data_IF_700351013427
#
_entry.id   IF_700351013427
#
_cell.length_a   1.000
_cell.length_b   1.000
_cell.length_c   1.000
_cell.angle_alpha   90.00
_cell.angle_beta   90.00
_cell.angle_gamma   90.00
#
_symmetry.space_group_name_H-M   'P 1'
#
loop_
_entity.id
_entity.type
_entity.pdbx_description
1 polymer ?
#
# COMPACT_ATOMS: atom_id res chain seq x y z
N UNK A 1 9.46 -58.59 -42.33
CA UNK A 1 9.78 -56.58 -42.86
C UNK A 1 8.88 -56.21 -41.69
N UNK A 2 8.85 -55.76 -41.01
CA UNK A 2 8.33 -54.78 -40.00
C UNK A 2 8.61 -53.69 -39.79
N UNK A 3 7.89 -52.22 -40.62
CA UNK A 3 8.56 -51.23 -40.85
C UNK A 3 8.37 -50.51 -39.37
N UNK A 4 9.38 -49.99 -38.96
CA UNK A 4 9.37 -48.42 -37.64
C UNK A 4 8.88 -47.28 -37.97
N UNK A 5 7.89 -47.43 -37.88
CA UNK A 5 7.52 -45.72 -37.91
C UNK A 5 7.81 -44.77 -36.79
N UNK A 6 8.70 -43.99 -37.25
CA UNK A 6 9.89 -42.87 -36.03
C UNK A 6 8.44 -42.09 -35.91
N UNK A 7 8.21 -41.47 -35.06
CA UNK A 7 7.05 -40.59 -34.48
C UNK A 7 8.37 -39.72 -33.98
N UNK A 8 8.24 -38.15 -35.31
CA UNK A 8 8.71 -37.30 -34.80
C UNK A 8 8.33 -36.56 -33.53
N UNK A 9 8.74 -36.35 -32.17
CA UNK A 9 8.38 -35.70 -31.47
C UNK A 9 8.65 -34.19 -32.04
N UNK A 10 6.83 -33.50 -31.75
CA UNK A 10 7.32 -32.28 -31.98
C UNK A 10 7.79 -31.03 -30.75
N UNK A 11 8.18 -30.23 -31.19
CA UNK A 11 9.67 -29.51 -30.34
C UNK A 11 8.44 -28.86 -29.14
N UNK A 12 8.98 -28.75 -27.73
CA UNK A 12 8.49 -28.40 -26.91
C UNK A 12 8.43 -27.03 -26.97
N UNK A 13 7.63 -26.44 -26.88
CA UNK A 13 7.40 -25.39 -27.02
C UNK A 13 8.42 -24.11 -25.52
N UNK A 14 9.20 -23.24 -26.17
CA UNK A 14 10.14 -22.24 -25.41
C UNK A 14 9.15 -21.97 -24.18
N UNK A 15 9.28 -22.14 -23.03
CA UNK A 15 8.49 -21.32 -21.70
C UNK A 15 9.09 -20.19 -21.64
N UNK A 16 8.46 -19.08 -22.43
CA UNK A 16 8.34 -18.07 -22.73
C UNK A 16 8.85 -17.05 -20.86
N UNK A 17 9.85 -17.93 -20.30
CA UNK A 17 10.28 -17.02 -18.52
C UNK A 17 10.49 -15.93 -19.03
N UNK A 18 10.48 -15.02 -19.56
CA UNK A 18 10.74 -13.44 -19.61
C UNK A 18 10.66 -12.99 -17.93
N UNK A 19 11.85 -12.37 -17.60
CA UNK A 19 11.83 -11.18 -16.85
C UNK A 19 10.69 -10.95 -16.02
N UNK A 20 9.96 -10.71 -15.24
CA UNK A 20 9.09 -9.84 -14.81
C UNK A 20 9.83 -8.31 -14.53
N UNK A 21 9.05 -7.75 -15.17
CA UNK A 21 9.14 -6.40 -14.93
C UNK A 21 9.23 -5.39 -13.61
N UNK A 22 10.38 -5.15 -13.01
CA UNK A 22 10.65 -3.77 -12.06
C UNK A 22 9.16 -3.40 -11.58
N UNK A 23 8.35 -3.97 -10.31
CA UNK A 23 7.56 -3.29 -9.78
C UNK A 23 7.45 -3.58 -8.45
N UNK A 24 6.73 -3.00 -7.65
CA UNK A 24 6.01 -3.08 -5.96
C UNK A 24 5.30 -4.66 -6.60
N UNK A 25 5.60 -5.80 -5.89
CA UNK A 25 4.94 -6.70 -5.83
C UNK A 25 4.39 -7.11 -4.11
N UNK A 26 5.50 -7.09 -3.86
CA UNK A 26 5.73 -7.00 -1.70
C UNK A 26 4.29 -6.23 -1.64
N UNK A 27 3.52 -7.40 -0.62
CA UNK A 27 2.25 -7.14 0.14
C UNK A 27 2.25 -6.21 0.98
N UNK A 28 3.36 -5.96 1.64
CA UNK A 28 3.44 -5.48 2.97
C UNK A 28 5.10 -5.12 2.66
N UNK A 29 5.27 -3.56 2.73
CA UNK A 29 6.26 -2.57 3.14
C UNK A 29 6.82 -1.96 4.09
N UNK A 30 7.64 -2.78 4.52
CA UNK A 30 8.65 -1.50 5.86
C UNK A 30 9.03 -0.22 5.87
N UNK A 31 9.11 1.00 6.02
CA UNK A 31 9.98 1.88 5.80
C UNK A 31 10.65 2.71 6.86
N UNK A 32 11.46 2.12 7.36
CA UNK A 32 12.56 2.65 8.61
C UNK A 32 12.88 4.10 8.15
N UNK A 33 12.98 5.05 9.53
CA UNK A 33 13.56 6.56 9.33
C UNK A 33 12.42 7.17 8.05
N UNK A 34 11.43 6.99 8.50
CA UNK A 34 10.37 7.22 7.14
C UNK A 34 10.20 9.23 6.69
N UNK A 35 10.13 9.93 8.32
CA UNK A 35 9.98 11.33 8.19
C UNK A 35 11.24 11.30 8.80
N UNK A 36 11.81 13.09 8.54
CA UNK A 36 12.66 13.76 8.62
C UNK A 36 13.05 13.55 10.33
N UNK A 37 14.05 13.01 10.87
CA UNK A 37 14.26 12.81 11.99
C UNK A 37 13.59 14.07 13.24
N UNK A 38 13.77 14.99 12.96
CA UNK A 38 13.16 16.57 13.90
C UNK A 38 11.79 16.27 13.60
N UNK A 39 11.11 15.98 12.28
CA UNK A 39 9.76 16.07 12.21
C UNK A 39 9.17 15.03 13.02
N UNK A 40 9.45 14.11 13.07
CA UNK A 40 9.01 12.73 13.90
C UNK A 40 9.19 13.25 15.85
N UNK A 41 10.32 13.48 16.05
CA UNK A 41 10.74 13.70 17.19
C UNK A 41 9.68 15.18 17.67
N UNK A 42 9.45 16.26 16.78
CA UNK A 42 8.41 17.03 17.36
C UNK A 42 6.92 16.56 17.63
N UNK A 43 6.64 15.71 16.44
CA UNK A 43 5.31 15.20 16.67
C UNK A 43 5.33 14.10 17.65
N UNK A 44 6.27 13.34 18.10
CA UNK A 44 6.46 12.33 19.38
C UNK A 44 6.83 13.51 20.40
N UNK A 45 7.23 14.94 21.01
CA UNK A 45 7.08 16.08 22.05
C UNK A 45 5.95 16.19 22.10
N UNK A 46 5.06 16.52 21.21
CA UNK A 46 3.47 17.04 21.91
C UNK A 46 2.61 15.90 22.03
N UNK A 47 3.12 14.94 21.79
CA UNK A 47 2.33 13.77 22.57
C UNK A 47 2.46 13.24 23.95
N UNK A 48 4.32 13.06 24.18
CA UNK A 48 4.61 13.60 25.74
C UNK A 48 3.84 14.75 26.68
N UNK A 49 4.30 15.88 25.80
CA UNK A 49 3.49 17.11 26.29
C UNK A 49 2.00 17.03 26.39
N UNK A 50 1.33 16.42 26.08
CA UNK A 50 -0.19 15.77 26.17
C UNK A 50 -0.58 14.95 27.49
N UNK A 51 0.40 14.42 27.65
CA UNK A 51 0.81 13.45 28.88
C UNK A 51 1.18 13.61 30.12
N UNK A 52 2.48 14.81 30.23
CA UNK A 52 3.22 15.32 30.63
C UNK A 52 2.90 15.09 32.64
N UNK A 53 1.33 15.24 32.76
CA UNK A 53 0.91 14.70 34.07
C UNK A 53 -0.52 13.84 34.00
N UNK A 54 -0.04 12.53 33.44
CA UNK A 54 -0.83 11.77 33.61
C UNK A 54 -1.47 10.97 34.75
N UNK A 55 -1.64 11.52 35.81
CA UNK A 55 -2.32 11.40 37.39
C UNK A 55 -3.32 12.63 37.60
N UNK A 56 -3.00 13.86 36.67
CA UNK A 56 -3.95 15.07 36.51
C UNK A 56 -5.22 14.99 35.91
N UNK A 57 -6.26 14.76 36.41
CA UNK A 57 -7.32 15.33 35.27
C UNK A 57 -7.69 15.94 34.92
N UNK A 58 -7.34 16.35 33.49
CA UNK A 58 -7.47 17.41 32.75
C UNK A 58 -8.58 17.40 31.57
N UNK A 59 -9.86 17.81 31.63
CA UNK A 59 -10.91 17.64 30.47
C UNK A 59 -10.25 17.59 28.97
N UNK A 60 -9.35 18.60 28.60
CA UNK A 60 -8.47 18.65 27.38
C UNK A 60 -7.28 17.31 27.25
N UNK A 61 -6.77 16.22 28.21
CA UNK A 61 -6.46 15.53 28.03
C UNK A 61 -7.44 14.24 28.05
N UNK A 62 -8.29 13.76 28.79
CA UNK A 62 -8.86 12.73 28.48
C UNK A 62 -10.26 13.02 27.69
N UNK A 63 -10.63 14.16 27.69
CA UNK A 63 -11.97 14.26 27.02
C UNK A 63 -11.77 13.97 24.86
N UNK A 64 -10.43 14.33 24.75
CA UNK A 64 -9.49 13.88 23.39
C UNK A 64 -10.04 12.59 22.64
N UNK A 65 -9.67 11.59 23.76
CA UNK A 65 -9.59 10.12 23.38
C UNK A 65 -11.03 9.55 23.49
N UNK A 66 -11.63 8.81 22.03
CA UNK A 66 -12.83 7.75 22.05
C UNK A 66 -12.07 6.41 22.42
N UNK A 67 -12.76 5.72 23.32
CA UNK A 67 -13.00 4.28 23.44
C UNK A 67 -13.41 3.60 22.51
N UNK A 68 -12.50 3.16 21.23
CA UNK A 68 -12.83 2.13 20.28
C UNK A 68 -12.83 0.98 20.73
N UNK A 69 -14.86 0.70 20.73
CA UNK A 69 -14.99 -0.88 21.09
C UNK A 69 -15.50 -1.79 20.17
N UNK A 70 -15.46 -2.80 19.70
CA UNK A 70 -16.24 -3.48 19.03
C UNK A 70 -16.16 -4.90 19.40
N UNK A 71 -17.26 -5.37 20.28
CA UNK A 71 -16.68 -6.89 20.77
C UNK A 71 -16.19 -7.79 19.57
N UNK A 72 -15.56 -8.40 20.28
CA UNK A 72 -14.10 -9.22 19.70
C UNK A 72 -13.34 -8.83 18.78
N UNK A 73 -13.50 -7.99 18.26
CA UNK A 73 -12.73 -6.75 17.20
C UNK A 73 -11.96 -6.25 17.49
N UNK A 74 -12.06 -4.86 18.16
CA UNK A 74 -11.48 -3.34 18.70
C UNK A 74 -11.34 -3.27 20.07
N UNK A 75 -10.33 -2.85 21.00
CA UNK A 75 -9.85 -2.02 22.12
C UNK A 75 -9.46 -1.62 22.04
N UNK A 76 -9.55 -0.31 21.51
CA UNK A 76 -8.17 1.03 21.48
C UNK A 76 -8.89 2.45 21.72
N UNK A 77 -7.51 3.19 22.34
CA UNK A 77 -8.39 4.65 22.19
C UNK A 77 -7.88 5.36 20.62
N UNK A 78 -8.98 6.13 19.85
CA UNK A 78 -8.42 6.88 18.64
C UNK A 78 -8.71 8.03 19.03
N UNK A 79 -8.39 9.53 18.46
CA UNK A 79 -8.72 10.46 18.04
C UNK A 79 -8.66 11.04 17.12
N UNK A 80 -8.63 12.76 16.89
CA UNK A 80 -8.61 12.97 15.94
C UNK A 80 -6.63 13.85 16.01
N UNK A 81 -5.61 13.64 15.17
CA UNK A 81 -4.82 13.65 15.29
C UNK A 81 -3.64 15.08 15.93
N UNK A 82 -4.57 16.09 15.19
CA UNK A 82 -4.36 17.79 15.53
C UNK A 82 -4.99 18.07 16.86
N UNK A 83 -5.62 17.66 17.78
CA UNK A 83 -6.10 17.79 19.08
C UNK A 83 -5.02 17.12 20.07
N UNK A 84 -3.69 16.47 19.66
CA UNK A 84 -2.57 16.06 20.25
C UNK A 84 -1.31 16.46 19.75
N UNK A 85 -1.32 16.31 18.83
CA UNK A 85 -0.24 16.62 17.45
C UNK A 85 -0.22 18.14 16.88
N UNK A 86 0.29 19.34 16.75
CA UNK A 86 -0.41 20.62 16.02
C UNK A 86 -0.68 20.17 14.60
N UNK A 87 -1.46 20.86 14.47
CA UNK A 87 -1.86 20.54 12.97
C UNK A 87 -1.10 20.85 11.56
N UNK A 88 0.15 21.30 11.82
CA UNK A 88 1.11 22.10 11.11
C UNK A 88 2.22 20.15 11.22
N UNK A 89 1.79 20.08 11.72
CA UNK A 89 2.86 18.81 11.98
C UNK A 89 2.28 17.28 11.67
N UNK A 90 0.82 17.37 11.43
CA UNK A 90 0.16 16.66 11.04
C UNK A 90 -0.12 16.75 9.27
N UNK A 91 -0.21 18.10 8.75
CA UNK A 91 0.05 18.27 8.02
C UNK A 91 1.26 18.10 7.20
N UNK A 92 2.52 17.93 7.38
CA UNK A 92 3.56 17.72 7.01
C UNK A 92 4.03 15.82 7.08
N UNK A 93 3.22 15.50 8.18
CA UNK A 93 2.92 13.84 7.82
C UNK A 93 2.51 13.81 6.65
N UNK A 94 1.18 14.03 6.44
CA UNK A 94 0.29 13.52 5.28
C UNK A 94 0.63 14.48 4.13
N UNK A 95 1.56 15.15 3.69
CA UNK A 95 2.13 15.90 2.77
C UNK A 95 3.50 15.18 2.37
N UNK A 96 4.13 14.51 3.17
CA UNK A 96 5.32 13.68 2.90
C UNK A 96 5.03 12.57 2.42
N UNK A 97 3.50 11.68 3.37
CA UNK A 97 3.43 10.33 3.05
C UNK A 97 2.49 10.45 1.51
N UNK A 98 2.12 11.24 1.15
CA UNK A 98 0.95 11.53 0.07
C UNK A 98 2.24 11.58 -0.93
N UNK A 99 3.36 12.93 -1.24
CA UNK A 99 4.51 12.54 -2.09
C UNK A 99 4.91 11.48 -2.48
N UNK A 100 5.10 10.65 -1.32
CA UNK A 100 6.45 9.63 -1.00
C UNK A 100 5.15 8.00 -1.57
N UNK A 101 4.01 7.98 -1.40
CA UNK A 101 2.92 7.65 -2.20
C UNK A 101 2.76 7.23 -3.83
N UNK A 102 3.16 8.72 -4.01
CA UNK A 102 2.92 9.31 -5.47
C UNK A 102 4.09 8.79 -6.38
N UNK A 103 5.34 8.92 -5.46
CA UNK A 103 6.46 8.60 -6.29
C UNK A 103 6.69 7.25 -6.36
N UNK A 104 6.72 6.33 -5.34
CA UNK A 104 6.87 4.84 -4.98
C UNK A 104 5.82 4.08 -5.35
N UNK A 105 4.17 4.12 -5.29
CA UNK A 105 3.36 3.78 -5.89
C UNK A 105 2.37 4.34 -6.70
N UNK A 106 2.56 5.39 -7.27
CA UNK A 106 1.56 5.91 -7.94
C UNK A 106 0.57 6.25 -7.41
N UNK A 107 0.31 6.16 -6.21
CA UNK A 107 -1.01 6.78 -5.46
C UNK A 107 -0.97 7.96 -4.76
N UNK A 108 -1.53 8.84 -5.14
CA UNK A 108 -1.85 9.91 -4.77
C UNK A 108 -3.00 10.24 -3.90
N UNK A 109 -4.29 9.18 -3.63
CA UNK A 109 -4.91 9.29 -2.30
C UNK A 109 -4.69 8.38 -1.38
N UNK A 110 -4.37 10.07 -0.20
CA UNK A 110 -4.00 9.30 1.07
C UNK A 110 -5.45 9.97 2.31
N UNK A 111 -6.00 9.17 2.93
CA UNK A 111 -6.67 9.75 4.04
C UNK A 111 -6.01 10.54 4.96
N UNK A 112 -6.83 11.38 5.30
CA UNK A 112 -6.38 12.24 6.63
C UNK A 112 -6.20 11.15 7.65
N UNK A 113 -5.18 11.32 8.29
CA UNK A 113 -4.50 10.06 9.38
C UNK A 113 -5.97 9.78 10.46
N UNK A 114 -5.94 9.17 11.71
CA UNK A 114 -6.00 8.97 12.85
C UNK A 114 -5.16 8.55 13.40
N UNK A 115 -4.47 9.33 14.77
CA UNK A 115 -3.89 9.13 16.07
C UNK A 115 -4.60 7.81 16.78
N UNK A 116 -3.57 7.00 17.03
CA UNK A 116 -4.07 5.84 17.93
C UNK A 116 -3.11 5.02 19.29
N UNK A 117 -4.03 5.57 20.39
CA UNK A 117 -3.01 4.71 21.43
C UNK A 117 -3.07 3.73 21.70
N UNK A 118 -2.70 2.46 21.94
CA UNK A 118 -2.69 1.40 22.71
C UNK A 118 -2.10 1.39 23.56
N UNK A 119 -2.67 1.06 25.23
CA UNK A 119 -2.21 0.58 26.39
C UNK A 119 -2.47 -1.10 26.97
N UNK A 120 -2.27 -1.31 27.87
CA UNK A 120 -2.10 -2.71 28.36
C UNK A 120 -3.88 -2.80 28.55
N UNK A 121 -4.29 -4.07 27.84
CA UNK A 121 -5.59 -4.90 27.29
C UNK A 121 -6.04 -4.08 26.05
N UNK A 122 -5.52 -3.52 24.93
CA UNK A 122 -5.47 -2.58 23.94
C UNK A 122 -5.02 -3.67 22.79
N UNK A 123 -5.79 -4.25 21.98
CA UNK A 123 -5.54 -4.86 20.65
C UNK A 123 -6.56 -4.49 19.61
N UNK A 124 -6.36 -5.03 18.55
CA UNK A 124 -7.28 -5.68 17.36
C UNK A 124 -7.20 -7.17 16.93
N UNK A 125 -7.80 -7.27 16.64
CA UNK A 125 -8.28 -8.81 16.44
C UNK A 125 -8.50 -8.88 15.09
N UNK A 126 -8.33 -9.95 14.16
CA UNK A 126 -7.98 -10.23 12.81
C UNK A 126 -8.96 -9.91 12.13
N UNK A 127 -8.93 -8.64 11.06
CA UNK A 127 -10.37 -8.06 9.76
C UNK A 127 -9.00 -7.69 8.87
N UNK A 128 -9.89 -7.22 7.67
CA UNK A 128 -9.55 -7.07 6.61
C UNK A 128 -10.41 -5.27 6.23
N UNK A 129 -9.91 -4.35 5.60
CA UNK A 129 -10.33 -2.72 5.67
C UNK A 129 -10.34 -3.00 3.60
N UNK A 130 -10.68 -4.04 3.28
CA UNK A 130 -10.74 -3.79 1.71
C UNK A 130 -11.41 -2.53 1.16
N UNK A 131 -13.11 -2.50 1.90
CA UNK A 131 -13.42 -0.93 1.53
C UNK A 131 -13.19 0.07 1.28
N UNK A 132 -11.90 0.56 2.65
CA UNK A 132 -11.97 1.43 2.58
C UNK A 132 -10.30 2.13 1.57
N UNK A 133 -9.81 1.83 0.95
CA UNK A 133 -8.45 1.70 0.12
C UNK A 133 -8.21 0.94 -0.74
N UNK A 134 -6.62 0.66 -0.61
CA UNK A 134 -6.01 -0.33 -1.86
C UNK A 134 -4.94 -0.44 -0.64
N UNK A 135 -4.47 -0.11 0.42
CA UNK A 135 -3.31 -0.34 0.87
C UNK A 135 -3.86 0.69 2.35
N UNK A 136 -3.48 0.31 3.71
CA UNK A 136 -4.01 0.33 4.64
C UNK A 136 -2.50 0.99 5.50
N UNK A 137 -2.11 2.28 5.46
CA UNK A 137 -0.67 2.69 6.04
C UNK A 137 -0.67 2.75 7.65
N UNK A 138 0.44 2.02 8.76
CA UNK A 138 0.32 2.46 9.84
C UNK A 138 1.62 2.96 10.03
N UNK A 139 1.97 4.70 10.80
CA UNK A 139 3.17 4.97 11.20
C UNK A 139 3.11 5.26 12.29
N UNK A 140 4.50 4.98 13.08
CA UNK A 140 4.80 4.91 14.46
C UNK A 140 5.37 5.66 15.07
N UNK A 141 4.97 6.66 15.82
CA UNK A 141 5.02 7.19 16.98
C UNK A 141 5.31 6.60 18.29
N UNK A 142 5.62 5.28 18.40
CA UNK A 142 5.62 4.76 19.37
C UNK A 142 7.23 4.41 19.89
N UNK A 143 7.97 5.18 21.26
CA UNK A 143 9.32 4.72 21.69
C UNK A 143 9.61 3.52 21.63
N UNK A 144 10.87 3.22 21.19
CA UNK A 144 11.63 2.21 21.25
C UNK A 144 11.77 0.97 22.43
N UNK A 145 12.71 2.37 23.27
CA UNK A 145 12.49 1.70 24.71
C UNK A 145 10.90 2.17 25.37
N UNK A 146 10.32 0.81 25.85
CA UNK A 146 9.47 0.86 26.56
C UNK A 146 9.29 -0.09 27.49
N UNK A 147 7.95 0.33 28.63
CA UNK A 147 7.82 -0.64 29.69
C UNK A 147 6.64 -1.47 29.16
N UNK A 148 6.57 -1.86 28.04
CA UNK A 148 5.43 -2.32 27.25
C UNK A 148 5.72 -3.51 26.64
N UNK A 149 4.65 -4.22 26.18
CA UNK A 149 5.30 -5.72 25.18
C UNK A 149 4.00 -5.65 24.27
N UNK A 150 4.52 -6.43 23.56
CA UNK A 150 3.15 -6.47 22.27
C UNK A 150 2.90 -5.28 21.15
N UNK A 151 1.82 -5.30 20.24
CA UNK A 151 1.37 -3.89 20.25
C UNK A 151 2.09 -4.30 18.71
N UNK A 152 2.36 -5.43 18.47
CA UNK A 152 3.02 -5.89 16.70
C UNK A 152 1.65 -5.57 15.77
N UNK A 153 2.00 -5.35 14.51
CA UNK A 153 0.97 -5.14 13.62
C UNK A 153 1.66 -6.85 12.98
N UNK A 154 0.30 -7.38 12.96
CA UNK A 154 0.36 -8.23 12.50
C UNK A 154 -0.56 -8.62 10.68
N UNK A 155 0.17 -8.87 9.99
CA UNK A 155 -0.37 -9.21 8.76
C UNK A 155 -0.37 -10.74 8.23
N UNK A 156 -1.24 -10.89 7.45
CA UNK A 156 -1.30 -12.39 7.10
C UNK A 156 -0.64 -12.34 5.34
N UNK A 157 0.07 -12.97 5.24
CA UNK A 157 0.47 -13.34 4.14
C UNK A 157 -0.53 -13.45 2.79
N UNK A 158 -1.31 -14.27 3.10
CA UNK A 158 -2.43 -14.79 1.83
C UNK A 158 -3.67 -14.52 2.75
N UNK A 159 -4.36 -13.59 2.12
CA UNK A 159 -6.29 -13.90 2.35
C UNK A 159 -6.99 -14.98 2.49
N UNK A 160 -6.57 -16.10 2.25
CA UNK A 160 -7.01 -17.30 2.46
C UNK A 160 -6.02 -18.56 3.13
N UNK A 161 -5.77 -18.30 4.09
CA UNK A 161 -4.82 -19.47 4.70
C UNK A 161 -5.04 -21.51 4.47
N UNK A 162 -6.49 -22.04 4.26
CA UNK A 162 -6.51 -22.67 3.31
C UNK A 162 -5.59 -23.19 1.79
N UNK A 163 -6.29 -22.05 1.01
CA UNK A 163 -5.52 -22.16 -0.18
C UNK A 163 -3.54 -21.89 0.06
N UNK A 164 -3.33 -21.27 1.33
CA UNK A 164 -1.48 -21.18 1.42
C UNK A 164 -1.22 -22.20 1.61
N UNK A 165 -2.20 -23.13 2.70
CA UNK A 165 -1.92 -24.61 3.26
C UNK A 165 -1.66 -25.41 1.99
N UNK A 166 -2.58 -25.56 1.17
CA UNK A 166 -2.71 -26.16 -0.10
C UNK A 166 -1.94 -26.08 -0.91
N UNK A 167 -1.48 -24.93 -1.51
CA UNK A 167 -0.76 -24.78 -2.58
C UNK A 167 0.70 -24.99 -2.41
N UNK A 168 1.30 -25.04 -1.51
CA UNK A 168 2.36 -25.06 -1.28
C UNK A 168 2.70 -26.68 0.37
N UNK A 169 2.32 -27.47 0.38
CA UNK A 169 2.40 -28.90 0.88
C UNK A 169 3.81 -28.95 1.85
N UNK A 170 4.51 -28.06 3.27
CA UNK A 170 5.74 -28.51 3.48
C UNK A 170 6.64 -27.18 3.14
N UNK A 171 6.41 -26.20 2.61
CA UNK A 171 6.46 -24.80 2.48
C UNK A 171 6.72 -24.24 3.91
N UNK A 172 7.50 -24.48 4.62
CA UNK A 172 7.86 -24.07 5.91
C UNK A 172 7.93 -22.59 5.94
N UNK A 173 6.74 -22.15 5.69
CA UNK A 173 6.70 -20.14 5.64
C UNK A 173 6.21 -19.70 6.83
N UNK A 174 6.09 -18.65 7.45
CA UNK A 174 5.15 -18.04 8.21
C UNK A 174 3.77 -17.74 7.72
N UNK A 175 2.93 -17.89 8.65
CA UNK A 175 1.62 -17.40 7.77
C UNK A 175 1.14 -16.33 7.95
N UNK A 176 2.06 -15.25 8.72
CA UNK A 176 1.94 -13.93 9.14
C UNK A 176 3.11 -13.06 9.22
N UNK A 177 3.56 -12.08 8.93
CA UNK A 177 4.70 -11.16 9.31
C UNK A 177 4.23 -10.48 10.70
N UNK A 178 5.05 -10.41 11.55
CA UNK A 178 5.17 -9.65 12.81
C UNK A 178 6.08 -8.29 12.45
N UNK A 179 5.21 -7.34 12.91
CA UNK A 179 6.12 -6.27 12.72
C UNK A 179 5.83 -5.47 13.68
N UNK A 180 7.23 -5.13 14.24
CA UNK A 180 7.23 -4.15 15.35
C UNK A 180 7.08 -2.76 15.54
N UNK A 181 6.42 -2.08 16.47
CA UNK A 181 5.64 -0.14 16.51
C UNK A 181 7.04 0.02 16.53
N UNK A 182 7.87 0.24 15.68
CA UNK A 182 9.30 0.71 16.19
C UNK A 182 9.16 2.83 15.77
N UNK A 183 9.71 3.24 16.30
CA UNK A 183 9.77 4.83 16.34
C UNK A 183 10.23 5.04 14.59
N UNK A 184 9.35 6.00 14.30
CA UNK A 184 9.85 6.21 12.54
C UNK A 184 9.33 5.79 11.68
N UNK A 185 8.81 4.11 11.80
CA UNK A 185 8.36 3.50 11.09
C UNK A 185 7.17 3.46 10.39
N UNK A 186 6.99 4.00 9.04
CA UNK A 186 5.91 3.30 8.49
C UNK A 186 6.14 1.66 7.61
N UNK A 187 4.93 1.22 7.63
CA UNK A 187 4.27 -0.27 7.54
C UNK A 187 3.05 0.52 6.48
N UNK A 188 3.24 0.03 5.04
CA UNK A 188 1.81 -0.51 4.34
C UNK A 188 2.01 -1.54 4.11
N UNK A 189 0.24 -2.08 3.99
CA UNK A 189 -0.02 -3.49 3.57
C UNK A 189 -1.25 -3.46 2.79
N UNK A 190 -1.20 -4.10 1.87
CA UNK A 190 -2.88 -4.42 0.70
C UNK A 190 -4.16 -4.77 1.98
N UNK A 191 -4.92 -3.89 1.50
CA UNK A 191 -6.20 -3.71 2.50
C UNK A 191 -6.69 -5.07 2.08
N UNK A 192 -6.74 -5.57 1.42
CA UNK A 192 -7.78 -7.53 1.49
C UNK A 192 -7.21 -8.47 2.70
N UNK A 193 -5.61 -7.86 2.59
CA UNK A 193 -5.31 -8.58 3.74
C UNK A 193 -5.33 -8.94 5.14
N UNK A 194 -5.62 -9.54 5.50
CA UNK A 194 -6.19 -9.72 7.29
C UNK A 194 -5.38 -9.41 7.75
N UNK A 195 -5.07 -8.47 8.81
CA UNK A 195 -4.39 -8.36 10.02
C UNK A 195 -4.75 -7.94 11.04
N UNK A 196 -3.93 -7.34 12.40
CA UNK A 196 -4.34 -7.09 13.54
C UNK A 196 -2.95 -6.52 13.83
N UNK A 197 -3.43 -6.17 15.63
CA UNK A 197 -3.01 -5.30 16.43
C UNK A 197 -2.50 -6.47 17.73
N UNK A 198 -1.61 -7.02 18.40
CA UNK A 198 -1.13 -7.57 19.39
C UNK A 198 -1.56 -7.01 21.02
N UNK A 199 -1.99 -7.58 21.11
CA UNK A 199 -2.65 -7.07 22.66
C UNK A 199 -1.71 -6.14 23.60
N UNK A 200 -0.89 -4.97 24.06
CA UNK A 200 -0.73 -4.54 24.81
C UNK A 200 -0.22 -4.87 26.03
N UNK A 201 0.62 -5.54 27.07
CA UNK A 201 0.74 -5.70 28.39
C UNK A 201 1.91 -4.76 28.95
N UNK A 202 1.73 -4.63 30.10
CA UNK A 202 3.10 -3.88 30.93
C UNK A 202 2.48 -2.77 31.47
N UNK A 203 3.30 -1.38 31.06
CA UNK A 203 3.19 0.03 32.35
C UNK A 203 1.59 0.56 32.04
N UNK A 204 1.14 0.76 32.74
CA UNK A 204 -0.11 2.03 32.59
C UNK A 204 0.15 3.05 32.11
N UNK A 205 1.37 3.56 32.09
CA UNK A 205 1.96 5.09 31.69
C UNK A 205 1.22 5.14 30.13
N UNK A 206 0.09 5.86 29.83
CA UNK A 206 -0.02 6.50 28.52
C UNK A 206 1.27 6.62 27.37
N UNK A 207 2.55 7.41 27.78
CA UNK A 207 3.67 7.13 27.24
C UNK A 207 4.51 6.56 27.03
N UNK A 208 4.46 5.43 27.25
CA UNK A 208 4.86 3.79 27.22
C UNK A 208 3.83 3.15 26.08
N UNK A 209 2.99 3.84 26.23
CA UNK A 209 1.59 3.04 24.90
C UNK A 209 2.33 3.05 23.11
N UNK A 210 1.85 2.37 23.03
CA UNK A 210 1.73 2.13 21.23
C UNK A 210 1.19 3.15 20.54
N UNK A 211 1.83 4.45 20.23
CA UNK A 211 0.79 5.74 19.33
C UNK A 211 1.37 5.07 17.69
N UNK A 212 0.39 5.65 16.95
CA UNK A 212 0.45 5.28 15.48
C UNK A 212 -0.39 6.60 15.34
N UNK A 213 -0.55 6.56 13.40
CA UNK A 213 -0.97 7.23 12.86
C UNK A 213 -1.37 6.35 11.70
N UNK A 214 -2.45 6.16 11.67
CA UNK A 214 -2.81 5.25 10.29
C UNK A 214 -4.03 5.77 9.76
N UNK A 215 -4.38 4.88 8.60
CA UNK A 215 -5.34 5.56 7.44
C UNK A 215 -5.42 4.84 6.34
N UNK A 216 -5.70 5.10 5.11
CA UNK A 216 -5.56 4.50 3.90
C UNK A 216 -4.85 5.25 2.92
N UNK A 217 -4.42 4.48 2.16
CA UNK A 217 -4.12 5.13 0.28
C UNK A 217 -5.17 4.55 -0.70
N UNK A 218 -5.18 5.20 -1.53
CA UNK A 218 -6.08 4.79 -2.73
C UNK A 218 -5.35 5.53 -4.22
N UNK A 219 -5.92 4.87 -5.30
CA UNK A 219 -6.08 5.73 -6.59
C UNK A 219 -6.80 7.14 -6.19
N UNK A 220 -6.50 8.33 -7.28
CA UNK A 220 -7.02 9.35 -6.93
C UNK A 220 -7.33 9.97 -8.78
N UNK A 221 -6.97 8.80 -9.66
CA UNK A 221 -7.01 9.28 -10.72
C UNK A 221 -5.55 9.46 -11.54
N UNK A 222 -5.33 9.46 -12.47
CA UNK A 222 -3.71 10.39 -13.18
C UNK A 222 -3.65 11.55 -12.68
N UNK A 223 -2.70 11.35 -12.34
CA UNK A 223 -1.30 12.85 -11.94
C UNK A 223 -0.66 13.26 -13.09
N UNK A 224 -0.47 14.55 -13.91
CA UNK A 224 0.13 15.07 -14.68
C UNK A 224 0.71 16.09 -14.13
N UNK A 225 2.52 16.04 -13.93
CA UNK A 225 2.97 17.45 -13.62
C UNK A 225 4.29 17.13 -14.97
N UNK A 226 4.32 18.62 -15.39
CA UNK A 226 4.56 19.53 -16.49
C UNK A 226 4.17 20.17 -17.09
N UNK A 227 4.47 20.51 -18.34
CA UNK A 227 4.15 21.37 -19.54
C UNK A 227 2.59 21.11 -20.28
N UNK A 228 2.48 19.38 -20.44
CA UNK A 228 1.10 19.03 -20.58
C UNK A 228 -0.07 19.24 -19.85
N UNK A 229 -1.38 19.86 -20.34
CA UNK A 229 -2.41 20.03 -19.27
C UNK A 229 -2.76 18.54 -19.22
N UNK A 230 -3.54 18.62 -18.09
CA UNK A 230 -3.52 17.41 -17.53
C UNK A 230 -4.77 16.28 -18.43
N UNK A 231 -5.62 16.98 -19.03
CA UNK A 231 -6.51 16.23 -20.60
C UNK A 231 -5.54 15.84 -21.06
N UNK A 232 -4.51 16.68 -22.13
CA UNK A 232 -3.92 16.30 -22.98
C UNK A 232 -2.70 15.10 -22.74
N UNK A 233 -2.23 15.14 -21.46
CA UNK A 233 -1.65 13.89 -21.16
C UNK A 233 -2.13 12.57 -20.68
N UNK A 234 -3.93 12.51 -20.61
CA UNK A 234 -4.01 11.08 -19.42
C UNK A 234 -4.96 10.82 -21.61
N UNK A 235 -5.52 12.07 -22.61
CA UNK A 235 -5.98 11.19 -23.34
C UNK A 235 -5.13 9.69 -24.30
N UNK A 236 -4.50 10.26 -24.56
CA UNK A 236 -3.40 8.83 -25.31
C UNK A 236 -3.23 7.86 -24.13
N UNK A 237 -2.94 7.78 -23.50
CA UNK A 237 -2.64 6.75 -22.31
C UNK A 237 -4.12 6.15 -22.58
N UNK A 238 -4.93 6.59 -22.22
CA UNK A 238 -6.26 5.90 -22.19
C UNK A 238 -6.74 5.31 -23.17
N UNK A 239 -6.21 5.59 -24.65
CA UNK A 239 -6.36 5.23 -25.78
C UNK A 239 -5.80 3.69 -26.20
N UNK A 240 -4.45 4.25 -25.47
CA UNK A 240 -3.54 2.43 -25.19
C UNK A 240 -3.85 1.73 -24.33
N UNK A 241 -4.80 2.37 -23.04
CA UNK A 241 -5.64 1.28 -22.61
C UNK A 241 -6.34 0.19 -23.01
N UNK A 242 -7.36 1.81 -23.78
CA UNK A 242 -8.70 0.75 -24.46
C UNK A 242 -8.05 0.01 -25.65
N UNK A 243 -7.54 -0.13 -26.23
CA UNK A 243 -6.86 -1.26 -27.46
C UNK A 243 -6.38 -2.38 -26.49
N UNK A 244 -5.48 -1.85 -25.90
CA UNK A 244 -5.10 -3.03 -24.89
C UNK A 244 -6.27 -4.08 -24.45
N UNK A 245 -7.35 -3.57 -23.98
CA UNK A 245 -8.24 -3.98 -23.63
C UNK A 245 -9.46 -4.91 -24.33
N UNK A 246 -9.33 -3.78 -25.61
CA UNK A 246 -9.93 -4.69 -26.71
C UNK A 246 -9.33 -5.99 -27.54
N UNK A 247 -8.30 -5.72 -27.35
CA UNK A 247 -7.18 -7.06 -28.12
C UNK A 247 -7.24 -7.85 -26.93
N UNK A 248 -6.71 -7.80 -25.76
CA UNK A 248 -6.84 -8.95 -24.82
C UNK A 248 -8.09 -9.24 -24.06
N UNK A 249 -8.01 -10.81 -23.89
CA UNK A 249 -8.90 -11.14 -22.68
C UNK A 249 -8.81 -11.15 -21.26
N UNK A 250 -9.27 -10.06 -20.94
CA UNK A 250 -8.59 -9.59 -19.20
C UNK A 250 -9.67 -9.86 -18.27
N UNK A 251 -10.96 -10.31 -19.13
CA UNK A 251 -11.63 -10.56 -17.71
C UNK A 251 -11.47 -11.54 -16.47
N UNK A 252 -11.39 -11.25 -14.89
CA UNK A 252 -11.57 -12.19 -14.12
C UNK A 252 -10.40 -11.54 -13.38
N UNK A 253 -9.30 -11.08 -14.16
CA UNK A 253 -8.39 -9.90 -13.30
C UNK A 253 -8.95 -9.02 -12.29
N UNK A 254 -8.39 -8.62 -11.15
CA UNK A 254 -8.96 -8.22 -10.37
C UNK A 254 -7.36 -7.18 -9.89
N UNK A 255 -7.72 -6.09 -9.25
CA UNK A 255 -6.69 -5.27 -8.57
C UNK A 255 -6.09 -3.91 -9.46
N UNK A 256 -5.08 -3.43 -9.31
CA UNK A 256 -4.52 -2.24 -9.47
C UNK A 256 -2.85 -2.26 -9.95
N UNK A 257 -2.48 -2.03 -11.25
CA UNK A 257 -1.10 -1.33 -11.41
C UNK A 257 -1.50 0.30 -11.38
N UNK A 258 0.73 0.63 -11.02
CA UNK A 258 0.41 1.61 -11.21
C UNK A 258 1.61 2.33 -12.43
N UNK A 259 1.30 2.77 -13.31
CA UNK A 259 2.80 3.33 -14.23
C UNK A 259 3.06 4.70 -14.40
N UNK A 260 4.18 5.20 -14.55
CA UNK A 260 4.81 5.86 -14.69
C UNK A 260 5.63 6.45 -15.81
N UNK A 261 4.79 7.58 -17.15
CA UNK A 261 5.47 7.81 -17.87
C UNK A 261 6.54 9.38 -17.67
N UNK A 262 7.34 9.43 -18.45
CA UNK A 262 8.16 10.29 -18.49
C UNK A 262 8.01 10.56 -20.44
N UNK A 263 7.41 12.04 -20.41
CA UNK A 263 6.96 12.00 -21.68
C UNK A 263 8.12 13.38 -22.34
N UNK A 264 8.47 13.27 -23.53
CA UNK A 264 9.66 14.35 -24.05
C UNK A 264 8.42 15.23 -24.44
N UNK A 265 9.11 16.45 -24.48
CA UNK A 265 8.53 18.03 -25.90
C UNK A 265 7.99 17.77 -26.70
N UNK A 266 8.75 16.39 -27.50
CA UNK A 266 8.08 15.89 -28.64
C UNK A 266 7.17 14.92 -28.80
N UNK A 267 6.45 14.89 -27.39
CA UNK A 267 4.95 13.89 -27.38
C UNK A 267 5.66 12.73 -27.09
N UNK A 268 6.97 12.25 -27.57
CA UNK A 268 7.00 10.91 -27.27
C UNK A 268 7.62 10.33 -25.93
N UNK A 269 7.76 9.12 -25.73
CA UNK A 269 7.45 8.74 -24.16
C UNK A 269 9.24 8.40 -23.75
N UNK A 270 10.08 9.40 -23.33
CA UNK A 270 10.99 8.74 -22.73
C UNK A 270 11.43 7.10 -22.14
N UNK A 271 10.17 7.38 -20.94
CA UNK A 271 10.34 5.92 -20.07
C UNK A 271 9.17 5.61 -19.52
N UNK A 272 8.98 4.65 -19.43
CA UNK A 272 7.71 3.72 -18.91
C UNK A 272 7.82 2.73 -18.02
N UNK A 273 7.88 2.88 -16.66
CA UNK A 273 7.86 2.51 -15.75
C UNK A 273 6.92 1.85 -14.95
N UNK A 274 6.50 0.46 -14.98
CA UNK A 274 5.91 0.09 -13.88
C UNK A 274 6.33 0.02 -12.41
N UNK A 275 4.65 0.69 -11.49
CA UNK A 275 5.92 0.65 -10.22
C UNK A 275 5.17 0.06 -9.51
N UNK A 276 3.86 -0.56 -9.54
CA UNK A 276 2.91 -1.15 -8.95
C UNK A 276 2.31 -2.46 -9.43
N UNK A 277 2.22 -3.77 -9.07
CA UNK A 277 1.48 -4.70 -9.49
C UNK A 277 1.14 -5.38 -8.60
N UNK A 278 -0.75 -5.01 -8.22
CA UNK A 278 -1.20 -5.75 -7.40
C UNK A 278 -2.70 -6.49 -8.03
N UNK A 279 -2.42 -6.70 -9.15
CA UNK A 279 -3.38 -7.74 -10.48
C UNK A 279 -3.33 -9.30 -9.80
N UNK A 280 -4.69 -9.96 -9.85
CA UNK A 280 -4.62 -11.56 -8.98
C UNK A 280 -5.50 -11.67 -10.22
N UNK A 281 -5.57 -12.99 -9.86
CA UNK A 281 -6.79 -13.70 -11.16
C UNK A 281 -7.54 -14.98 -10.40
N UNK A 282 -8.81 -14.62 -9.81
CA UNK A 282 -9.16 -16.14 -9.17
C UNK A 282 -9.11 -17.28 -9.00
N UNK A 283 -8.51 -18.02 -10.67
CA UNK A 283 -7.87 -18.92 -10.69
C UNK A 283 -6.26 -18.64 -10.72
N UNK A 284 -5.79 -19.27 -9.92
CA UNK A 284 -4.43 -19.73 -9.17
C UNK A 284 -3.59 -20.12 -10.11
N UNK A 285 -3.85 -21.12 -11.49
CA UNK A 285 -3.59 -21.41 -12.77
C UNK A 285 -3.24 -20.21 -13.82
N UNK A 286 -4.05 -19.66 -13.93
CA UNK A 286 -3.84 -18.78 -14.91
C UNK A 286 -2.46 -17.62 -14.22
N UNK A 287 -1.20 -17.97 -15.59
CA UNK A 287 -0.29 -17.55 -15.33
C UNK A 287 -0.20 -16.47 -16.57
N UNK A 288 -1.05 -16.17 -17.31
CA UNK A 288 -0.57 -14.57 -18.53
C UNK A 288 -0.44 -13.45 -17.95
N UNK A 289 -0.60 -13.08 -16.83
CA UNK A 289 -0.95 -11.65 -16.51
C UNK A 289 0.63 -11.05 -16.51
N UNK A 290 1.99 -11.48 -16.11
CA UNK A 290 3.15 -10.84 -16.47
C UNK A 290 3.11 -10.79 -18.22
N UNK A 291 2.68 -11.13 -19.19
CA UNK A 291 3.01 -11.42 -20.12
C UNK A 291 1.99 -9.84 -20.49
N UNK A 292 0.81 -9.85 -20.26
CA UNK A 292 -0.17 -8.74 -20.33
C UNK A 292 0.30 -7.57 -19.99
N UNK A 293 0.89 -7.50 -18.65
CA UNK A 293 1.50 -6.24 -18.19
C UNK A 293 2.52 -5.85 -18.59
N UNK A 294 3.16 -6.42 -19.50
CA UNK A 294 4.44 -5.89 -20.33
C UNK A 294 3.89 -5.51 -22.07
N UNK A 295 3.23 -6.52 -22.43
CA UNK A 295 2.62 -6.05 -23.40
C UNK A 295 1.38 -4.36 -23.28
N UNK A 296 1.09 -4.14 -22.13
CA UNK A 296 0.04 -2.92 -22.01
C UNK A 296 1.55 -1.60 -21.76
N UNK A 297 2.34 -2.32 -20.90
CA UNK A 297 3.47 -1.35 -20.74
C UNK A 297 4.12 -0.60 -22.17
N UNK A 298 4.54 -1.87 -22.82
CA UNK A 298 4.97 -1.82 -24.11
C UNK A 298 4.19 -0.64 -25.33
N UNK A 299 2.66 -0.68 -25.07
CA UNK A 299 1.87 0.10 -25.47
C UNK A 299 1.44 1.56 -25.44
N UNK A 300 1.58 1.36 -23.79
CA UNK A 300 1.89 2.69 -23.18
C UNK A 300 3.18 3.38 -23.33
N UNK A 301 4.06 2.79 -23.65
CA UNK A 301 5.46 3.19 -24.26
C UNK A 301 5.65 3.98 -25.66
N UNK A 302 4.68 2.60 -26.62
CA UNK A 302 4.62 3.39 -27.65
C UNK A 302 3.56 4.45 -28.15
N UNK A 303 2.95 4.98 -26.87
CA UNK A 303 2.22 6.49 -27.22
C UNK A 303 2.67 7.55 -27.53
N UNK A 304 1.57 8.30 -28.44
CA UNK A 304 1.91 9.85 -29.16
C UNK A 304 1.29 10.59 -28.54
N UNK A 305 2.38 11.65 -27.53
CA UNK A 305 1.42 12.57 -27.18
C UNK A 305 1.36 14.24 -27.41
N UNK A 306 0.60 14.74 -27.59
CA UNK A 306 0.75 16.28 -28.09
C UNK A 306 2.05 16.57 -27.86
N UNK A 307 2.58 17.47 -28.99
CA UNK A 307 4.31 18.01 -28.25
C UNK A 307 3.99 19.59 -27.19
N UNK A 308 4.39 20.02 -26.62
CA UNK A 308 4.78 20.64 -25.63
C UNK A 308 5.75 21.37 -25.13
N UNK A 309 6.13 22.42 -24.76
CA UNK A 309 7.09 23.25 -24.36
C UNK A 309 8.12 23.11 -23.52
N UNK A 310 7.76 21.85 -23.01
CA UNK A 310 8.92 21.19 -21.34
C UNK A 310 8.17 19.42 -21.30
N UNK A 311 8.78 19.50 -20.78
CA UNK A 311 8.53 17.35 -20.50
C UNK A 311 7.57 17.42 -19.72
N UNK A 312 6.49 16.00 -19.34
CA UNK A 312 5.92 16.12 -18.36
C UNK A 312 5.96 14.59 -18.08
N UNK A 313 5.77 14.40 -16.70
CA UNK A 313 5.59 13.25 -15.97
C UNK A 313 4.24 12.89 -15.67
N UNK A 314 3.58 11.87 -16.30
CA UNK A 314 2.23 11.15 -15.66
C UNK A 314 2.27 10.23 -14.55
N UNK A 315 1.71 9.74 -14.14
CA UNK A 315 1.40 9.12 -12.93
C UNK A 315 0.39 8.25 -13.64
N UNK A 316 -0.13 6.98 -13.65
CA UNK A 316 -1.34 6.61 -14.01
C UNK A 316 -1.77 5.54 -13.49
N UNK A 317 -2.45 5.37 -12.71
CA UNK A 317 -3.09 4.34 -12.20
C UNK A 317 -4.22 3.82 -12.68
N UNK A 318 -4.03 2.59 -12.88
CA UNK A 318 -5.15 1.38 -13.86
C UNK A 318 -5.53 0.37 -13.00
N UNK A 319 -7.03 0.34 -12.77
CA UNK A 319 -7.83 -0.54 -11.95
C UNK A 319 -8.48 -1.45 -13.01
N UNK A 320 -8.23 -2.81 -12.85
CA UNK A 320 -8.35 -4.34 -13.35
C UNK A 320 -9.95 -4.71 -12.34
N UNK A 321 -11.07 -5.20 -13.19
CA UNK A 321 -12.45 -5.79 -12.46
C UNK A 321 -13.41 -4.45 -11.91
N UNK A 322 -14.51 -5.18 -11.41
CA UNK A 322 -15.71 -3.83 -11.06
C UNK A 322 -14.91 -3.97 -9.66
N UNK A 323 -14.99 -2.79 -9.11
CA UNK A 323 -14.78 -2.57 -7.67
C UNK A 323 -15.78 -3.06 -7.10
N UNK A 324 -15.69 -3.58 -5.96
CA UNK A 324 -16.25 -4.76 -5.58
C UNK A 324 -17.55 -3.89 -4.70
N UNK A 325 -18.37 -3.59 -4.83
CA UNK A 325 -19.88 -2.99 -4.43
C UNK A 325 -20.00 -3.60 -3.14
#
# INVERSE_FOLDING_TARGET
MADGGSRRAAPRGASDTAEPLPAIRERVLVVDDFLPAELAEAMRADIDAHFADPQQHKPDTHQVWNYWFVPELYAYLRTQPEKVIGEPRVRAFHDHLRGWSLMTLGLGGVTWPYLSLYVPGCRQNLHNDSVNGRFGFVFSLTRNERRTIGGETIVHREGDPFRALSARPGAGGDFYESIAPRFNRLVIFDDRLPHAVERIEGSMDPREGRFVLHGHISEQGPAAAGALPPAAAVEPARAAIHAFTTAHFIDGYQGLISVQLDILPDGSVADCRLLLDRVIHPDARDTRWPGLARTLVAQLAAARFPAADGPTRLMLPIVFGSPVG
#
